data_IF_468303750182
#
_entry.id   IF_468303750182
#
_cell.length_a   1.000
_cell.length_b   1.000
_cell.length_c   1.000
_cell.angle_alpha   90.00
_cell.angle_beta   90.00
_cell.angle_gamma   90.00
#
_symmetry.space_group_name_H-M   'P 1'
#
loop_
_entity.id
_entity.type
_entity.pdbx_description
1 polymer ?
#
# COMPACT_ATOMS: atom_id res chain seq x y z
N UNK A 1 -4.29 -8.81 2.81
CA UNK A 1 -4.23 -8.97 4.57
C UNK A 1 -3.23 -9.18 4.64
N UNK A 2 -2.61 -9.38 6.11
CA UNK A 2 -1.38 -9.31 6.93
C UNK A 2 -1.12 -10.95 7.02
N UNK A 3 -0.16 -11.00 6.16
CA UNK A 3 0.52 -12.46 5.97
C UNK A 3 0.05 -13.13 4.73
N UNK A 4 -0.80 -12.12 3.82
CA UNK A 4 -0.99 -12.66 2.29
C UNK A 4 0.44 -12.61 1.47
N UNK A 5 0.78 -13.60 0.79
CA UNK A 5 2.13 -13.55 -0.17
C UNK A 5 1.76 -12.61 -1.42
N UNK A 6 0.43 -11.75 -1.72
CA UNK A 6 0.87 -10.89 -2.43
C UNK A 6 1.51 -9.63 -1.50
N UNK A 7 0.64 -9.37 -0.32
CA UNK A 7 0.83 -8.40 0.16
C UNK A 7 2.44 -8.14 0.85
N UNK A 8 3.30 -9.16 1.10
CA UNK A 8 3.99 -9.27 1.40
C UNK A 8 5.15 -8.84 0.74
N UNK A 9 4.88 -9.59 -0.47
CA UNK A 9 5.90 -8.96 -2.03
C UNK A 9 5.77 -7.16 -2.18
N UNK A 10 4.81 -6.98 -1.74
CA UNK A 10 5.07 -5.02 -1.56
C UNK A 10 5.95 -4.91 -0.84
N UNK A 11 5.35 -5.19 0.52
CA UNK A 11 6.24 -4.81 1.94
C UNK A 11 7.70 -5.03 1.29
N UNK A 12 8.16 -6.42 0.65
CA UNK A 12 9.74 -6.83 0.83
C UNK A 12 9.89 -5.69 -0.36
N UNK A 13 9.64 -5.53 -1.39
CA UNK A 13 9.88 -4.28 -2.13
C UNK A 13 10.16 -3.04 -2.04
N UNK A 14 9.14 -2.55 -0.62
CA UNK A 14 9.31 -1.35 -0.27
C UNK A 14 10.19 -1.61 0.55
N UNK A 15 10.54 -1.94 1.87
CA UNK A 15 11.46 -2.06 2.84
C UNK A 15 13.40 -1.81 1.92
N UNK A 16 13.12 -2.77 0.79
CA UNK A 16 14.34 -2.45 0.11
C UNK A 16 14.45 -1.28 -0.64
N UNK A 17 13.93 -0.56 -1.11
CA UNK A 17 13.63 1.11 -1.45
C UNK A 17 13.86 1.99 -0.21
N UNK A 18 12.90 1.91 0.28
CA UNK A 18 12.79 3.14 1.19
C UNK A 18 13.49 2.87 2.52
N UNK A 19 14.47 3.96 3.11
CA UNK A 19 14.67 4.06 4.45
C UNK A 19 14.03 3.60 5.72
N UNK A 20 14.64 3.06 6.89
CA UNK A 20 13.86 2.55 7.51
C UNK A 20 12.59 3.81 8.51
N UNK A 21 12.67 5.06 8.54
CA UNK A 21 11.51 6.07 8.82
C UNK A 21 10.82 6.49 7.93
N UNK A 22 10.20 5.70 6.88
CA UNK A 22 8.63 5.57 6.44
C UNK A 22 8.01 4.34 7.08
N UNK A 23 6.78 5.20 7.10
CA UNK A 23 5.59 4.43 7.74
C UNK A 23 4.50 3.82 6.65
N UNK A 24 4.58 2.53 6.66
CA UNK A 24 4.01 1.48 5.84
C UNK A 24 2.28 1.36 6.61
N UNK A 25 1.48 1.20 6.08
CA UNK A 25 -0.03 0.88 6.63
C UNK A 25 -0.62 0.29 5.66
N UNK A 26 -0.91 -0.75 6.34
CA UNK A 26 -2.06 -2.43 5.40
C UNK A 26 -3.57 -1.54 5.69
N UNK A 27 -3.96 -1.21 4.69
CA UNK A 27 -5.62 -1.35 4.47
C UNK A 27 -6.43 -2.93 4.20
N UNK A 28 -7.00 -3.25 5.31
CA UNK A 28 -7.41 -4.90 4.81
C UNK A 28 -8.77 -4.67 4.14
N UNK A 29 -8.94 -5.33 3.00
CA UNK A 29 -10.25 -5.13 2.08
C UNK A 29 -11.08 -5.75 2.70
N UNK A 30 -11.16 -6.66 3.88
CA UNK A 30 -12.54 -7.07 4.54
C UNK A 30 -12.83 -6.20 5.75
N UNK A 31 -12.08 -4.96 5.62
CA UNK A 31 -11.88 -3.75 6.86
C UNK A 31 -11.35 -3.13 6.98
N UNK A 32 -11.84 -2.27 5.47
CA UNK A 32 -11.17 -1.14 5.62
C UNK A 32 -11.57 0.09 6.17
N UNK A 33 -12.37 -0.15 7.17
CA UNK A 33 -13.07 1.29 7.83
C UNK A 33 -12.41 1.54 9.12
N UNK A 34 -11.77 0.54 9.49
CA UNK A 34 -10.69 0.41 10.81
C UNK A 34 -9.20 1.48 10.34
N UNK A 35 -8.78 1.12 9.31
CA UNK A 35 -7.53 2.54 9.11
C UNK A 35 -8.10 4.01 8.59
N UNK A 36 -9.87 3.45 7.47
CA UNK A 36 -10.16 4.76 7.07
C UNK A 36 -10.32 5.74 8.32
N UNK A 37 -10.62 5.05 9.35
CA UNK A 37 -11.27 6.12 10.83
C UNK A 37 -10.07 6.80 11.05
N UNK A 38 -9.09 6.37 11.43
CA UNK A 38 -7.64 6.77 11.30
C UNK A 38 -6.73 7.56 10.82
N UNK A 39 -6.96 7.77 9.62
CA UNK A 39 -5.77 7.68 8.60
C UNK A 39 -6.85 8.28 7.57
N UNK A 40 -7.11 9.34 7.30
CA UNK A 40 -8.09 9.76 6.10
C UNK A 40 -7.29 9.42 4.85
N UNK A 41 -6.28 9.31 4.73
CA UNK A 41 -5.20 9.25 3.70
C UNK A 41 -5.31 7.77 3.21
N UNK A 42 -5.42 6.82 3.93
CA UNK A 42 -5.85 5.22 3.28
C UNK A 42 -7.98 5.38 2.36
N UNK A 43 -8.71 6.60 2.94
CA UNK A 43 -10.09 6.68 2.39
C UNK A 43 -9.76 6.15 0.63
N UNK A 44 -10.76 5.38 0.27
CA UNK A 44 -11.15 4.99 -1.00
C UNK A 44 -10.15 4.23 -1.62
N UNK A 45 -9.01 3.40 -0.64
CA UNK A 45 -7.75 2.90 -1.08
C UNK A 45 -8.22 0.87 -1.26
N UNK A 46 -8.52 0.54 -2.27
CA UNK A 46 -9.05 -1.05 -2.18
C UNK A 46 -7.88 -2.08 -3.23
N UNK A 47 -8.48 -3.07 -3.23
CA UNK A 47 -8.28 -3.95 -4.10
C UNK A 47 -8.30 -3.22 -6.07
N UNK A 48 -7.19 -3.49 -6.97
CA UNK A 48 -7.26 -3.15 -7.91
C UNK A 48 -7.57 -4.80 -8.73
N UNK A 49 -8.30 -4.84 -9.42
CA UNK A 49 -9.11 -5.53 -10.17
C UNK A 49 -8.80 -7.24 -9.49
N UNK A 50 -9.31 -6.70 -8.05
CA UNK A 50 -9.27 -8.11 -7.46
C UNK A 50 -7.62 -8.43 -6.71
N UNK A 51 -6.64 -7.44 -7.09
CA UNK A 51 -5.46 -7.92 -6.60
C UNK A 51 -5.11 -7.16 -5.72
N UNK A 52 -4.02 -7.36 -5.06
CA UNK A 52 -3.52 -6.35 -4.23
C UNK A 52 -2.76 -5.12 -4.87
N UNK A 53 -3.14 -3.94 -4.39
CA UNK A 53 -1.99 -2.42 -4.85
C UNK A 53 -1.28 -1.81 -3.94
N UNK A 54 -0.51 -1.19 -5.00
CA UNK A 54 0.10 -0.28 -3.77
C UNK A 54 -0.12 1.11 -4.04
N UNK A 55 -0.74 2.05 -3.14
CA UNK A 55 -0.84 3.39 -3.27
C UNK A 55 0.31 4.19 -2.66
N UNK A 56 0.95 5.02 -3.58
CA UNK A 56 2.36 5.70 -3.07
C UNK A 56 1.96 6.78 -3.42
N UNK A 57 2.21 7.48 -1.77
CA UNK A 57 1.28 9.20 -1.43
C UNK A 57 2.47 10.06 -1.25
N UNK A 58 2.86 10.88 -1.73
CA UNK A 58 3.78 12.00 -1.45
C UNK A 58 3.51 13.36 -1.46
N UNK A 59 3.37 14.46 -0.53
CA UNK A 59 3.56 15.11 -0.37
C UNK A 59 1.39 15.78 -0.73
N UNK A 60 0.47 14.83 -0.58
CA UNK A 60 -0.71 15.06 -0.43
C UNK A 60 -1.00 14.30 -1.38
N UNK A 61 -0.15 13.82 -2.38
CA UNK A 61 -0.77 13.35 -3.77
C UNK A 61 -0.58 12.05 -3.89
N UNK A 62 -1.50 11.26 -4.28
CA UNK A 62 -0.93 9.59 -4.84
C UNK A 62 -0.69 9.87 -6.07
N UNK A 63 0.23 8.67 -6.29
CA UNK A 63 0.12 8.12 -7.86
C UNK A 63 -0.90 7.15 -7.91
N UNK A 64 -0.73 7.04 -9.25
CA UNK A 64 -2.10 6.02 -9.55
C UNK A 64 -1.29 4.26 -8.85
N UNK A 65 -2.45 3.46 -8.49
CA UNK A 65 -1.66 2.85 -7.96
C UNK A 65 -1.22 1.78 -8.93
N UNK A 66 -0.85 0.60 -8.32
CA UNK A 66 0.21 -0.34 -9.19
C UNK A 66 -0.09 -1.71 -8.38
N UNK A 67 -0.68 -3.20 -9.28
CA UNK A 67 -0.45 -4.07 -8.79
C UNK A 67 0.90 -4.91 -9.00
N UNK A 68 1.83 -4.00 -9.37
CA UNK A 68 3.27 -4.69 -9.67
C UNK A 68 3.97 -4.16 -8.42
N UNK A 69 4.55 -5.23 -7.57
CA UNK A 69 5.96 -4.91 -6.55
C UNK A 69 6.60 -4.52 -6.96
N UNK A 70 7.43 -4.54 -8.21
CA UNK A 70 8.50 -4.28 -8.45
C UNK A 70 8.55 -2.97 -8.94
N UNK A 71 7.53 -2.41 -9.10
CA UNK A 71 7.43 -0.68 -9.03
C UNK A 71 7.60 0.15 -8.60
N UNK A 72 7.58 -0.46 -6.96
CA UNK A 72 8.26 0.35 -5.69
C UNK A 72 9.71 0.59 -5.90
N UNK A 73 10.50 -0.50 -6.63
CA UNK A 73 12.00 -0.13 -6.55
C UNK A 73 12.18 1.33 -7.27
N UNK A 74 11.46 1.61 -8.40
CA UNK A 74 11.43 2.80 -9.33
C UNK A 74 11.08 4.46 -8.83
N UNK A 75 10.59 3.99 -7.54
CA UNK A 75 9.56 5.35 -7.12
C UNK A 75 9.95 6.24 -6.42
#
# INVERSE_FOLDING_TARGET
KKGDAATDAFLDNARKQWPPYRVFAWVDADNPAVLESILAAADGKTLVDGKAAAYVCTEGVCKEPTTNPALLRSK
#
